data_IF_861451119034
#
_entry.id   IF_861451119034
#
_cell.length_a   1.000
_cell.length_b   1.000
_cell.length_c   1.000
_cell.angle_alpha   90.00
_cell.angle_beta   90.00
_cell.angle_gamma   90.00
#
_symmetry.space_group_name_H-M   'P 1'
#
loop_
_entity.id
_entity.type
_entity.pdbx_description
1 polymer ?
#
# COMPACT_ATOMS: atom_id res chain seq x y z
N UNK A 1 -8.44 16.08 -5.47
CA UNK A 1 -8.43 15.52 -6.62
C UNK A 1 -6.94 15.31 -7.73
N UNK A 2 -7.04 14.28 -8.70
CA UNK A 2 -5.96 14.12 -9.50
C UNK A 2 -4.94 13.88 -8.95
N UNK A 3 -4.79 13.22 -7.54
CA UNK A 3 -3.71 12.32 -7.16
C UNK A 3 -4.06 10.93 -7.42
N UNK A 4 -2.95 10.16 -7.42
CA UNK A 4 -2.78 8.57 -7.38
C UNK A 4 -1.86 7.84 -6.11
N UNK A 5 -1.96 7.14 -5.97
CA UNK A 5 -0.98 6.03 -5.22
C UNK A 5 -0.36 5.01 -6.08
N UNK A 6 0.78 5.13 -6.66
CA UNK A 6 1.36 3.90 -7.55
C UNK A 6 1.96 2.87 -6.69
N UNK A 7 1.75 1.63 -8.06
CA UNK A 7 2.28 0.31 -7.75
C UNK A 7 3.51 0.22 -6.43
N UNK A 8 2.78 -0.27 -5.47
CA UNK A 8 3.77 -0.38 -4.32
C UNK A 8 3.63 -1.59 -3.45
N UNK A 9 4.20 -2.15 -2.38
CA UNK A 9 4.39 -3.01 -1.51
C UNK A 9 4.12 -2.02 0.06
N UNK A 10 3.55 -2.98 0.82
CA UNK A 10 3.47 -2.04 2.42
C UNK A 10 4.65 -2.88 3.10
N UNK A 11 4.83 -1.87 3.90
CA UNK A 11 6.43 -2.75 4.83
C UNK A 11 5.43 -2.78 6.48
N UNK A 12 4.47 -2.48 6.51
CA UNK A 12 3.67 -3.40 7.43
C UNK A 12 2.98 -4.99 6.79
N UNK A 13 2.89 -6.05 7.65
CA UNK A 13 2.22 -7.31 7.14
C UNK A 13 0.83 -6.95 6.79
N UNK A 14 -0.02 -6.03 8.09
CA UNK A 14 -0.97 -5.83 7.60
C UNK A 14 -1.90 -4.74 7.69
N UNK A 15 -2.40 -4.71 6.48
CA UNK A 15 -3.16 -3.34 6.61
C UNK A 15 -5.20 -3.42 6.59
N UNK A 16 -5.32 -2.37 7.49
CA UNK A 16 -6.91 -2.19 8.11
C UNK A 16 -7.33 -1.29 7.22
N UNK A 17 -7.95 -0.59 6.45
CA UNK A 17 -8.46 0.44 5.76
C UNK A 17 -10.01 0.59 5.69
N UNK A 18 -10.24 1.74 6.18
CA UNK A 18 -12.00 2.10 5.79
C UNK A 18 -11.60 2.85 5.04
N UNK A 19 -12.66 3.32 4.22
CA UNK A 19 -13.11 4.16 2.97
C UNK A 19 -13.94 4.79 3.76
N UNK A 20 -13.60 6.46 3.84
CA UNK A 20 -14.74 7.41 4.21
C UNK A 20 -15.44 8.26 3.42
N UNK A 21 -14.83 8.60 2.25
CA UNK A 21 -15.01 8.83 0.82
C UNK A 21 -14.93 8.19 -0.12
N UNK A 22 -15.35 8.39 -1.07
CA UNK A 22 -14.80 7.48 -2.33
C UNK A 22 -14.65 8.66 -3.33
N UNK A 23 -13.98 8.79 -4.48
CA UNK A 23 -13.96 9.11 -5.14
C UNK A 23 -15.32 9.10 -6.36
N UNK A 24 -15.83 10.08 -7.11
CA UNK A 24 -16.76 10.57 -8.00
C UNK A 24 -16.53 9.24 -9.14
N UNK A 25 -14.84 9.37 -10.11
CA UNK A 25 -14.68 8.41 -10.45
C UNK A 25 -12.76 8.25 -10.32
N UNK A 26 -12.26 7.02 -10.58
CA UNK A 26 -11.30 6.63 -10.71
C UNK A 26 -11.25 6.17 -9.30
N UNK A 27 -9.77 6.44 -8.75
CA UNK A 27 -9.32 6.07 -7.11
C UNK A 27 -9.83 4.86 -6.76
N UNK A 28 -9.35 3.79 -7.99
CA UNK A 28 -9.76 2.74 -7.56
C UNK A 28 -8.76 2.02 -6.58
N UNK A 29 -8.60 0.83 -6.18
CA UNK A 29 -8.27 0.24 -5.08
C UNK A 29 -7.84 -1.23 -6.39
N UNK A 30 -6.78 -1.34 -6.78
CA UNK A 30 -6.20 -2.47 -7.29
C UNK A 30 -5.02 -3.01 -6.94
N UNK A 31 -4.90 -4.98 -7.19
CA UNK A 31 -3.61 -5.61 -6.40
C UNK A 31 -3.85 -6.60 -7.08
N UNK A 32 -2.29 -7.41 -6.46
CA UNK A 32 -1.86 -8.79 -7.28
C UNK A 32 -1.84 -9.32 -5.57
N UNK A 33 -2.95 -10.33 -5.73
CA UNK A 33 -2.31 -11.03 -4.18
C UNK A 33 -0.89 -11.53 -4.04
N UNK A 34 -1.08 -11.92 -3.43
CA UNK A 34 0.40 -12.71 -2.82
C UNK A 34 1.77 -12.55 -4.04
N UNK A 35 1.69 -11.59 -4.42
CA UNK A 35 2.32 -11.62 -5.80
C UNK A 35 4.50 -11.61 -5.14
N UNK A 36 4.47 -11.58 -4.43
CA UNK A 36 5.63 -11.38 -3.67
C UNK A 36 5.82 -12.72 -1.75
N UNK A 37 6.91 -13.25 -1.72
CA UNK A 37 6.80 -14.53 -0.41
C UNK A 37 7.70 -13.19 0.56
N UNK A 38 8.30 -13.86 1.48
CA UNK A 38 8.92 -13.43 2.93
C UNK A 38 10.59 -13.56 2.52
N UNK A 39 10.45 -14.64 1.24
CA UNK A 39 11.89 -15.23 1.11
C UNK A 39 11.78 -14.70 -0.32
N UNK A 40 11.25 -14.72 -1.36
CA UNK A 40 11.41 -14.12 -2.44
C UNK A 40 10.61 -12.89 -3.47
N UNK A 41 11.08 -12.04 -3.61
CA UNK A 41 10.53 -10.20 -4.13
C UNK A 41 9.56 -10.70 -5.53
N UNK A 42 10.02 -11.78 -6.32
CA UNK A 42 9.08 -11.97 -7.22
C UNK A 42 9.51 -10.89 -8.52
N UNK A 43 10.75 -10.65 -8.41
CA UNK A 43 10.72 -9.42 -9.74
C UNK A 43 10.09 -9.64 -10.59
N UNK A 44 10.53 -10.81 -11.31
CA UNK A 44 10.06 -10.94 -13.44
C UNK A 44 8.15 -10.55 -13.33
N UNK A 45 8.01 -11.17 -11.86
CA UNK A 45 5.98 -10.89 -12.11
C UNK A 45 5.70 -9.82 -11.98
N UNK A 46 6.58 -9.18 -10.70
CA UNK A 46 6.69 -7.60 -10.50
C UNK A 46 6.98 -6.52 -11.86
N UNK A 47 7.45 -7.24 -12.68
CA UNK A 47 8.29 -6.53 -13.93
C UNK A 47 6.72 -6.86 -14.66
N UNK A 48 6.27 -7.46 -14.82
CA UNK A 48 5.17 -7.96 -16.04
C UNK A 48 4.04 -6.96 -15.84
N UNK A 49 3.67 -6.93 -14.33
CA UNK A 49 2.28 -5.99 -13.57
C UNK A 49 2.73 -4.63 -14.30
N UNK A 50 4.19 -4.13 -13.92
CA UNK A 50 4.55 -2.78 -14.29
C UNK A 50 4.71 -2.21 -15.62
N UNK A 51 5.10 -3.38 -16.23
CA UNK A 51 4.94 -3.16 -17.95
C UNK A 51 3.66 -3.28 -18.17
N UNK A 52 2.61 -3.56 -17.70
CA UNK A 52 1.33 -3.05 -17.85
C UNK A 52 0.03 -4.80 -18.40
N UNK A 53 0.73 -5.78 -18.12
CA UNK A 53 -0.03 -7.04 -17.46
C UNK A 53 -0.82 -6.62 -17.02
N UNK A 54 -1.78 -6.84 -16.56
CA UNK A 54 -3.43 -7.08 -16.38
C UNK A 54 -4.11 -8.26 -16.02
N UNK A 55 -3.66 -9.45 -16.70
CA UNK A 55 -4.08 -10.64 -16.37
C UNK A 55 -4.30 -11.09 -14.30
N UNK A 56 -3.63 -10.61 -13.77
CA UNK A 56 -3.90 -11.19 -12.52
C UNK A 56 -4.08 -10.06 -11.40
N UNK A 57 -4.10 -8.55 -12.01
CA UNK A 57 -4.60 -7.30 -11.33
C UNK A 57 -6.39 -7.48 -11.48
N UNK A 58 -6.69 -7.62 -9.99
CA UNK A 58 -7.71 -7.53 -8.78
C UNK A 58 -7.94 -6.25 -8.87
N UNK A 59 -9.61 -5.64 -9.07
CA UNK A 59 -9.85 -4.40 -8.58
C UNK A 59 -11.40 -4.49 -7.97
N UNK A 60 -11.51 -3.43 -6.50
CA UNK A 60 -12.16 -3.75 -5.96
C UNK A 60 -13.14 -2.71 -5.73
N UNK A 61 -14.43 -2.91 -5.53
CA UNK A 61 -15.64 -1.65 -5.75
C UNK A 61 -15.39 -1.50 -4.25
N UNK A 62 -15.25 -0.11 -3.80
CA UNK A 62 -15.27 -0.15 -2.43
C UNK A 62 -16.12 1.33 -2.11
N UNK A 63 -17.20 1.05 -1.00
CA UNK A 63 -18.38 2.38 -0.51
C UNK A 63 -18.26 3.11 0.64
N UNK A 64 -18.75 4.48 1.12
CA UNK A 64 -17.92 4.91 2.25
C UNK A 64 -18.91 4.09 3.14
N UNK A 65 -17.95 3.41 4.22
CA UNK A 65 -17.97 2.63 5.23
C UNK A 65 -17.41 1.25 5.20
N UNK A 66 -17.22 1.02 3.78
CA UNK A 66 -16.28 -0.38 3.26
C UNK A 66 -15.04 -0.51 4.60
N UNK A 67 -14.95 -1.42 4.83
CA UNK A 67 -13.82 -2.18 5.78
C UNK A 67 -12.82 -3.04 5.03
N UNK A 68 -11.56 -2.47 4.65
CA UNK A 68 -10.74 -3.75 3.53
C UNK A 68 -9.66 -4.14 4.91
N UNK A 69 -9.15 -5.83 4.58
CA UNK A 69 -8.22 -5.88 5.48
C UNK A 69 -7.10 -6.80 4.13
N UNK A 70 -5.98 -6.62 3.93
CA UNK A 70 -5.11 -6.94 2.96
C UNK A 70 -3.70 -6.83 3.50
N UNK A 71 -2.96 -8.29 3.14
CA UNK A 71 -1.31 -8.08 3.47
C UNK A 71 -0.88 -7.25 2.67
N UNK A 72 -0.68 -6.28 2.49
CA UNK A 72 0.10 -5.36 1.62
C UNK A 72 1.89 -5.54 1.50
N UNK A 73 2.17 -5.94 2.21
CA UNK A 73 3.52 -6.58 2.42
C UNK A 73 3.59 -7.66 1.09
N UNK A 74 3.04 -8.39 0.97
CA UNK A 74 2.93 -9.26 0.04
C UNK A 74 2.11 -9.28 -1.42
N UNK A 75 1.36 -8.03 -1.59
CA UNK A 75 -0.05 -8.10 -2.48
C UNK A 75 0.72 -6.63 -3.16
N UNK A 76 1.05 -7.01 -4.72
CA UNK A 76 1.61 -5.41 -4.97
C UNK A 76 -0.08 -4.84 -5.23
N UNK A 77 0.00 -3.32 -5.17
CA UNK A 77 -0.90 -2.36 -5.20
C UNK A 77 -1.05 -1.26 -4.99
N UNK A 78 -1.85 -0.47 -5.87
CA UNK A 78 -1.74 0.95 -6.30
C UNK A 78 -3.21 1.33 -6.12
N UNK A 79 -3.41 2.91 -5.82
CA UNK A 79 -4.94 3.48 -6.43
C UNK A 79 -4.76 3.98 -7.11
N UNK A 80 -6.01 3.90 -8.11
CA UNK A 80 -5.61 4.35 -9.33
C UNK A 80 -5.79 6.16 -9.41
N UNK A 81 -5.18 6.88 -10.37
CA UNK A 81 -5.89 8.56 -10.16
C UNK A 81 -7.30 9.00 -10.06
N UNK A 82 -7.31 9.47 -9.28
CA UNK A 82 -8.77 10.41 -8.98
C UNK A 82 -9.31 10.73 -9.87
N UNK A 83 -9.63 10.73 -11.03
CA UNK A 83 -10.62 11.70 -11.98
C UNK A 83 -11.74 12.23 -11.65
N UNK A 84 -11.62 11.94 -10.66
CA UNK A 84 -13.56 12.74 -9.91
C UNK A 84 -13.14 14.31 -9.72
N UNK A 85 -14.01 14.65 -9.00
CA UNK A 85 -14.17 15.99 -8.87
C UNK A 85 -14.54 16.13 -7.10
N UNK A 86 -14.30 15.27 -6.24
CA UNK A 86 -14.15 15.17 -4.66
C UNK A 86 -12.61 14.63 -4.48
N UNK A 87 -12.70 14.58 -3.14
CA UNK A 87 -11.43 14.35 -2.35
C UNK A 87 -11.80 12.41 -1.84
N UNK A 88 -10.78 11.89 -2.17
CA UNK A 88 -11.33 10.63 -1.92
C UNK A 88 -10.77 10.58 -0.51
N UNK A 89 -11.23 10.09 0.82
CA UNK A 89 -10.83 9.71 2.04
C UNK A 89 -10.24 8.28 2.56
N UNK A 90 -9.38 8.06 2.84
CA UNK A 90 -9.31 6.65 3.54
C UNK A 90 -8.63 7.19 4.71
N UNK A 91 -8.63 6.27 5.87
CA UNK A 91 -8.37 5.92 7.06
C UNK A 91 -7.65 4.72 7.06
N UNK A 92 -6.61 4.73 7.20
CA UNK A 92 -5.56 3.80 7.08
C UNK A 92 -4.88 3.41 8.76
N UNK A 93 -5.03 2.11 9.45
CA UNK A 93 -4.27 1.27 10.33
C UNK A 93 -3.69 -0.04 9.96
N UNK A 94 -2.25 0.69 9.93
CA UNK A 94 -0.83 -0.31 9.64
C UNK A 94 -0.55 -0.89 11.31
N UNK A 95 -0.40 -2.56 11.05
CA UNK A 95 -0.04 -3.61 11.85
C UNK A 95 1.05 -4.26 11.34
N UNK A 96 2.23 -4.47 12.52
CA UNK A 96 3.21 -5.33 12.47
C UNK A 96 3.65 -5.76 13.32
N UNK A 97 4.03 -7.66 12.75
CA UNK A 97 3.55 -8.34 13.98
C UNK A 97 4.98 -8.10 14.69
N UNK A 98 6.16 -7.87 14.24
CA UNK A 98 7.40 -7.57 15.87
C UNK A 98 6.84 -6.02 16.09
N UNK A 99 7.09 -6.56 17.35
CA UNK A 99 7.40 -5.36 18.31
C UNK A 99 8.86 -4.54 17.77
N UNK A 100 8.77 -2.95 18.22
CA UNK A 100 9.18 -2.00 17.74
C UNK A 100 9.72 -1.76 16.21
N UNK A 101 8.61 -2.35 15.11
CA UNK A 101 9.10 -1.86 13.78
C UNK A 101 8.47 -0.95 13.43
N UNK A 102 8.99 0.30 13.16
CA UNK A 102 9.01 1.36 12.61
C UNK A 102 9.41 1.62 11.24
N UNK A 103 8.94 2.44 10.28
CA UNK A 103 8.67 3.02 9.47
C UNK A 103 10.29 3.52 9.18
N UNK A 104 10.57 3.48 7.79
CA UNK A 104 11.70 4.15 6.78
C UNK A 104 11.64 6.07 7.28
N UNK A 105 12.55 6.25 7.57
CA UNK A 105 12.47 8.02 7.83
C UNK A 105 11.65 8.80 6.69
N UNK A 106 12.73 8.36 5.31
CA UNK A 106 12.39 8.84 4.45
C UNK A 106 10.90 8.66 3.84
N UNK A 107 10.43 7.35 4.31
CA UNK A 107 9.23 7.10 3.21
C UNK A 107 8.12 7.69 4.49
N UNK A 108 7.97 8.13 5.79
CA UNK A 108 7.46 8.74 6.59
C UNK A 108 7.25 9.67 6.07
N UNK A 109 8.69 10.96 5.82
CA UNK A 109 8.48 11.87 5.65
C UNK A 109 7.67 12.16 4.43
N UNK A 110 7.86 11.30 3.82
CA UNK A 110 7.22 11.52 2.32
C UNK A 110 5.32 11.38 2.29
N UNK A 111 5.10 10.48 2.92
CA UNK A 111 3.53 10.02 3.11
C UNK A 111 2.65 11.09 3.85
N UNK A 112 3.65 11.43 5.71
CA UNK A 112 3.12 12.21 6.67
C UNK A 112 4.05 13.43 6.72
N UNK A 113 4.67 14.17 5.97
CA UNK A 113 5.52 15.11 6.07
C UNK A 113 6.66 15.21 7.39
N UNK A 114 6.33 14.83 8.19
CA UNK A 114 7.50 14.71 9.59
C UNK A 114 7.94 13.42 10.37
N UNK A 115 9.35 13.40 10.69
CA UNK A 115 9.68 12.22 11.65
C UNK A 115 9.73 12.42 12.95
N UNK A 116 10.18 11.46 13.58
CA UNK A 116 10.59 11.81 15.01
C UNK A 116 11.87 11.09 15.09
N UNK A 117 12.22 11.19 16.64
CA UNK A 117 13.77 10.45 17.04
C UNK A 117 13.78 9.15 16.98
N UNK A 118 12.76 8.25 17.24
CA UNK A 118 12.47 6.79 16.43
C UNK A 118 12.90 6.36 15.19
N UNK A 119 12.52 6.99 14.10
CA UNK A 119 13.14 6.94 12.87
C UNK A 119 14.46 6.93 12.20
N UNK A 120 15.36 7.16 13.25
CA UNK A 120 16.70 7.58 13.09
C UNK A 120 17.62 6.40 13.72
N UNK A 121 16.67 4.90 14.49
CA UNK A 121 17.08 4.30 14.79
C UNK A 121 17.56 2.57 14.05
N UNK A 122 18.02 1.85 14.13
CA UNK A 122 18.34 0.55 14.03
C UNK A 122 17.04 -0.30 13.39
N UNK A 123 16.88 -0.54 11.93
CA UNK A 123 15.42 -0.75 11.55
C UNK A 123 15.19 -2.30 12.02
N UNK A 124 14.08 -2.64 12.58
CA UNK A 124 13.78 -3.83 13.24
C UNK A 124 12.59 -4.42 11.76
N UNK A 125 12.72 -5.30 10.97
CA UNK A 125 12.18 -6.18 10.09
C UNK A 125 11.61 -7.95 10.50
N UNK A 126 10.73 -8.21 10.27
CA UNK A 126 10.46 -9.50 9.68
C UNK A 126 10.93 -10.44 9.03
N UNK A 127 11.31 -9.57 7.81
CA UNK A 127 11.79 -10.50 6.36
C UNK A 127 13.29 -10.17 6.41
N UNK A 128 13.59 -10.44 5.14
CA UNK A 128 15.04 -10.03 4.19
C UNK A 128 14.52 -9.49 2.98
N UNK A 129 13.04 -8.63 2.74
CA UNK A 129 12.71 -8.02 1.54
C UNK A 129 13.05 -6.22 1.84
N UNK A 130 13.28 -5.70 0.41
CA UNK A 130 14.40 -4.32 0.60
C UNK A 130 13.52 -3.21 1.13
N UNK A 131 12.24 -3.41 1.01
CA UNK A 131 11.66 -1.47 0.96
C UNK A 131 11.87 -0.56 1.63
#
# INVERSE_FOLDING_TARGET
PGEQFNWHFDTNEFTITMLLNPASSGGHFEYVPALRSQDDECYDEVKKVLDGDRSWVKRLTLNAGDLQFFLGRFSLHQVTENTGDEDRLLLIMSFTEKPGMVGNAVRVKDLYGKTTDVHEMDRVRSDGLID
#
